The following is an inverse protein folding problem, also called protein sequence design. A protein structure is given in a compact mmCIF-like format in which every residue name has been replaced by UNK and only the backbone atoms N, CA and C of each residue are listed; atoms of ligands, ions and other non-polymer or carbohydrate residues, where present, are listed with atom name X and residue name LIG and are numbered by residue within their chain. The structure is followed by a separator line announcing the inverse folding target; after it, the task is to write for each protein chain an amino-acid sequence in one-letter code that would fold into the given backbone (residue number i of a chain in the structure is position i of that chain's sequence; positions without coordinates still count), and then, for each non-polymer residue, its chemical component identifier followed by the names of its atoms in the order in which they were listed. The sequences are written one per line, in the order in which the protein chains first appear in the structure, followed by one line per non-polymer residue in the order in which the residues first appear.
data_IF_161556911323
#
_entry.id   IF_161556911323
#
_cell.length_a   1.000
_cell.length_b   1.000
_cell.length_c   1.000
_cell.angle_alpha   90.00
_cell.angle_beta   90.00
_cell.angle_gamma   90.00
#
_symmetry.space_group_name_H-M   'P 1'
#
loop_
_entity.id
_entity.type
_entity.pdbx_description
1 polymer ?
#
# COMPACT_ATOMS: atom_id res chain seq x y z
N UNK A 1 -22.24 4.89 -31.85
CA UNK A 1 -19.94 5.91 -32.12
C UNK A 1 -19.30 5.36 -30.50
N UNK A 2 -18.90 4.26 -30.80
CA UNK A 2 -18.18 4.20 -29.76
C UNK A 2 -17.67 5.40 -28.83
N UNK A 3 -17.60 5.92 -28.02
CA UNK A 3 -16.70 7.12 -27.18
C UNK A 3 -15.82 6.26 -26.76
N UNK A 4 -14.59 6.66 -27.17
CA UNK A 4 -13.34 6.56 -26.87
C UNK A 4 -13.24 5.91 -25.57
N UNK A 5 -13.41 5.32 -25.00
CA UNK A 5 -12.74 4.80 -22.92
C UNK A 5 -11.54 5.62 -23.60
N UNK A 6 -11.85 6.74 -22.59
CA UNK A 6 -9.91 7.31 -22.03
C UNK A 6 -9.48 6.88 -21.29
N UNK A 7 -8.56 5.90 -21.51
CA UNK A 7 -7.68 4.98 -20.58
C UNK A 7 -6.51 5.73 -19.92
N UNK A 8 -6.76 5.46 -18.91
CA UNK A 8 -5.46 5.94 -17.56
C UNK A 8 -4.51 5.00 -17.48
N UNK A 9 -3.29 5.43 -17.56
CA UNK A 9 -2.10 4.88 -16.69
C UNK A 9 -1.65 5.27 -15.84
N UNK A 10 -1.74 4.35 -14.61
CA UNK A 10 -0.75 4.99 -12.86
C UNK A 10 0.30 4.46 -13.08
N UNK A 11 1.28 5.38 -12.96
CA UNK A 11 2.85 4.52 -12.83
C UNK A 11 2.95 4.62 -11.25
N UNK A 12 3.08 3.90 -10.86
CA UNK A 12 3.29 3.45 -8.95
C UNK A 12 4.09 4.39 -8.54
N UNK A 13 4.52 4.89 -7.13
CA UNK A 13 5.55 5.84 -6.63
C UNK A 13 5.49 5.45 -5.20
N UNK A 14 6.62 5.92 -4.58
CA UNK A 14 6.46 5.66 -2.83
C UNK A 14 4.74 5.79 -2.10
N UNK A 15 4.24 7.29 -2.29
CA UNK A 15 3.54 7.96 -1.88
C UNK A 15 1.88 7.89 -2.44
N UNK A 16 2.08 7.34 -3.79
CA UNK A 16 0.98 7.54 -4.79
C UNK A 16 1.18 6.73 -6.45
N UNK A 17 0.45 7.89 -7.36
CA UNK A 17 1.07 7.38 -8.79
C UNK A 17 1.21 8.89 -9.74
N UNK A 18 2.03 8.79 -10.84
CA UNK A 18 2.05 9.74 -11.55
C UNK A 18 0.85 8.87 -12.71
N UNK A 19 -0.17 9.63 -13.09
CA UNK A 19 -1.44 9.80 -13.85
C UNK A 19 -1.05 10.10 -15.11
N UNK A 20 -1.25 9.01 -16.13
CA UNK A 20 -1.04 9.45 -17.69
C UNK A 20 -2.65 8.83 -18.44
N UNK A 21 -2.78 9.82 -19.50
CA UNK A 21 -3.90 9.71 -20.40
C UNK A 21 -3.15 9.19 -21.52
N UNK A 22 -3.79 8.17 -22.04
CA UNK A 22 -3.23 7.34 -23.67
C UNK A 22 -3.94 8.38 -24.24
N UNK A 23 -3.02 8.85 -25.35
CA UNK A 23 -3.41 9.39 -26.68
C UNK A 23 -4.25 8.63 -27.43
N UNK A 24 -5.22 8.37 -28.59
CA UNK A 24 -5.40 7.62 -29.11
C UNK A 24 -4.15 7.21 -30.09
N UNK A 25 -4.09 5.91 -30.59
CA UNK A 25 -3.09 5.12 -31.45
C UNK A 25 -2.71 6.07 -32.51
N UNK A 26 -1.52 6.65 -33.10
CA UNK A 26 -1.57 6.94 -34.44
C UNK A 26 -1.53 6.34 -35.15
N UNK A 27 -1.43 6.42 -36.10
CA UNK A 27 -1.11 5.72 -38.19
C UNK A 27 0.48 4.91 -37.50
N UNK A 28 1.19 4.94 -36.63
CA UNK A 28 2.60 4.84 -36.43
C UNK A 28 2.33 4.16 -35.43
N UNK A 29 1.37 3.38 -34.99
CA UNK A 29 1.09 2.38 -33.34
C UNK A 29 1.77 2.69 -32.45
N UNK A 30 2.06 4.42 -32.21
CA UNK A 30 3.22 4.73 -31.34
C UNK A 30 1.52 4.89 -29.96
N UNK A 31 2.23 4.21 -28.76
CA UNK A 31 1.09 4.77 -27.72
C UNK A 31 1.85 6.33 -27.19
N UNK A 32 1.30 7.51 -27.11
CA UNK A 32 1.80 8.32 -26.08
C UNK A 32 1.03 8.54 -24.72
N UNK A 33 2.07 8.66 -23.73
CA UNK A 33 1.61 8.93 -22.47
C UNK A 33 1.77 10.46 -21.95
N UNK A 34 0.37 10.70 -21.77
CA UNK A 34 0.93 12.46 -21.27
C UNK A 34 0.40 12.30 -19.96
N UNK A 35 1.44 12.93 -19.07
CA UNK A 35 1.06 13.16 -17.63
C UNK A 35 0.50 14.16 -17.61
N UNK A 36 -0.60 13.92 -16.78
CA UNK A 36 -1.79 15.01 -16.43
C UNK A 36 -1.85 15.25 -14.99
N UNK A 37 -1.24 14.51 -13.92
CA UNK A 37 -1.16 14.06 -12.36
C UNK A 37 -0.31 13.80 -11.69
N UNK A 38 -0.44 14.22 -10.43
CA UNK A 38 0.40 12.88 -9.35
C UNK A 38 -0.74 12.95 -8.52
N UNK A 39 -1.02 11.82 -8.01
CA UNK A 39 -2.09 11.48 -6.72
C UNK A 39 -1.44 11.01 -6.01
N UNK A 40 -1.47 11.48 -4.77
CA UNK A 40 -1.50 10.56 -3.37
C UNK A 40 -2.26 9.64 -2.72
N UNK A 41 -1.86 8.57 -2.63
CA UNK A 41 -2.87 7.58 -1.93
C UNK A 41 -3.31 7.14 -0.55
N UNK A 42 -2.23 7.85 0.45
CA UNK A 42 -2.76 8.44 1.39
C UNK A 42 -3.93 9.16 1.96
N UNK A 43 -4.01 10.66 1.01
CA UNK A 43 -4.50 11.77 1.20
C UNK A 43 -5.25 12.41 0.64
N UNK A 44 -5.23 11.29 -0.61
CA UNK A 44 -6.14 11.70 -1.61
C UNK A 44 -5.73 12.60 -2.84
N UNK A 45 -4.62 13.96 -2.25
CA UNK A 45 -4.35 14.83 -2.99
C UNK A 45 -3.67 14.76 -4.28
N UNK A 46 -4.54 15.37 -5.52
CA UNK A 46 -4.38 15.60 -6.71
C UNK A 46 -3.51 16.81 -7.12
N UNK A 47 -2.33 16.69 -7.83
CA UNK A 47 -1.43 17.77 -8.02
C UNK A 47 -1.37 17.63 -9.52
N UNK A 48 -1.93 18.55 -10.31
CA UNK A 48 -2.04 18.63 -11.72
C UNK A 48 -0.41 18.68 -12.49
N UNK A 49 -0.02 17.90 -13.33
CA UNK A 49 1.01 18.35 -13.77
C UNK A 49 1.42 19.40 -15.16
N UNK A 50 1.91 20.15 -14.79
CA UNK A 50 2.80 21.20 -16.38
C UNK A 50 1.19 21.74 -16.21
N UNK A 51 0.05 22.20 -15.53
CA UNK A 51 -1.18 23.04 -15.73
C UNK A 51 -2.29 22.17 -16.56
N UNK A 52 -2.06 21.43 -16.53
CA UNK A 52 -3.35 20.23 -17.23
C UNK A 52 -4.22 20.22 -16.62
N UNK A 53 -5.42 20.43 -17.28
CA UNK A 53 -7.15 20.46 -16.77
C UNK A 53 -7.75 19.12 -16.67
N UNK A 54 -7.76 18.44 -15.53
CA UNK A 54 -8.21 17.74 -15.85
C UNK A 54 -9.92 17.61 -15.94
N UNK A 55 -10.13 16.41 -16.87
CA UNK A 55 -11.27 16.17 -16.83
C UNK A 55 -12.41 15.37 -15.80
N UNK A 56 -13.64 15.57 -15.81
CA UNK A 56 -14.72 14.62 -15.07
C UNK A 56 -14.08 12.89 -15.16
N UNK A 57 -13.62 12.77 -16.15
CA UNK A 57 -13.11 11.26 -16.35
C UNK A 57 -11.92 10.99 -16.06
N UNK A 58 -10.92 12.07 -15.70
CA UNK A 58 -9.84 11.93 -15.10
C UNK A 58 -9.91 12.12 -13.88
N UNK A 59 -11.10 12.23 -13.02
CA UNK A 59 -11.06 12.53 -11.27
C UNK A 59 -11.16 10.73 -11.42
N UNK A 60 -12.72 10.43 -12.21
CA UNK A 60 -13.65 9.32 -12.20
C UNK A 60 -12.24 8.51 -12.31
N UNK A 61 -11.63 8.20 -12.95
CA UNK A 61 -10.58 7.32 -12.58
C UNK A 61 -9.42 7.20 -11.89
N UNK A 62 -8.96 8.54 -11.33
CA UNK A 62 -8.56 8.50 -10.40
C UNK A 62 -8.82 8.06 -8.68
N UNK A 63 -10.27 8.76 -8.28
CA UNK A 63 -11.15 8.11 -7.47
C UNK A 63 -10.79 6.78 -7.39
N UNK A 64 -11.63 5.81 -8.70
CA UNK A 64 -11.21 4.34 -8.85
C UNK A 64 -9.93 3.44 -8.78
N UNK A 65 -9.19 4.42 -9.30
CA UNK A 65 -7.53 3.53 -8.69
C UNK A 65 -7.00 3.56 -7.69
N UNK A 66 -7.75 5.06 -6.44
CA UNK A 66 -7.48 5.55 -5.14
C UNK A 66 -7.73 4.29 -4.09
N UNK A 67 -9.78 3.76 -4.53
CA UNK A 67 -10.26 2.87 -4.01
C UNK A 67 -9.63 1.61 -4.03
N UNK A 68 -9.09 1.31 -5.06
CA UNK A 68 -8.80 0.03 -5.85
C UNK A 68 -7.27 -0.38 -5.07
N UNK A 69 -6.56 0.78 -4.79
CA UNK A 69 -5.23 0.85 -4.24
C UNK A 69 -5.26 1.16 -2.72
N UNK A 70 -6.27 1.50 -2.68
CA UNK A 70 -6.12 1.23 -0.79
C UNK A 70 -6.67 -0.07 -0.42
N UNK A 71 -7.51 -0.94 -1.23
CA UNK A 71 -7.78 -1.72 -0.75
C UNK A 71 -6.64 -2.94 -0.79
N UNK A 72 -6.32 -3.00 -2.08
CA UNK A 72 -4.52 -4.02 -1.90
C UNK A 72 -3.63 -3.44 -1.03
N UNK A 73 -3.54 -2.60 -0.64
CA UNK A 73 -2.87 -1.67 0.40
C UNK A 73 -3.05 -2.19 1.74
N UNK A 74 -4.32 -1.91 2.08
CA UNK A 74 -4.80 -2.49 3.31
C UNK A 74 -4.73 -4.16 3.32
N UNK A 75 -4.83 -4.68 2.49
CA UNK A 75 -4.92 -6.36 2.45
C UNK A 75 -3.30 -6.70 2.46
N UNK A 76 -2.65 -5.78 2.27
CA UNK A 76 -0.96 -6.22 2.19
C UNK A 76 -0.42 -6.28 3.42
N UNK A 77 -0.60 -4.75 3.96
CA UNK A 77 -0.36 -5.02 5.50
C UNK A 77 -1.31 -6.01 6.39
N UNK A 78 -2.31 -6.20 6.42
CA UNK A 78 -2.58 -7.42 6.97
C UNK A 78 -2.17 -9.01 6.60
N UNK A 79 -1.55 -9.09 5.29
CA UNK A 79 -0.82 -9.98 5.29
C UNK A 79 0.51 -9.76 5.74
N UNK A 80 1.20 -8.59 5.79
CA UNK A 80 2.20 -8.50 6.43
C UNK A 80 2.52 -9.06 8.32
N UNK A 81 1.49 -8.67 8.63
CA UNK A 81 1.63 -8.98 9.86
C UNK A 81 1.12 -10.68 9.95
N UNK A 82 0.29 -10.94 9.13
CA UNK A 82 0.38 -12.79 9.22
C UNK A 82 1.84 -13.10 8.91
N UNK A 83 2.78 -12.88 7.76
CA UNK A 83 4.02 -12.99 7.68
C UNK A 83 4.82 -12.91 8.47
N UNK A 84 5.00 -11.97 9.76
CA UNK A 84 5.49 -11.29 10.93
C UNK A 84 5.31 -12.79 11.82
N UNK A 85 3.93 -13.27 12.01
CA UNK A 85 3.63 -13.94 13.16
C UNK A 85 4.55 -14.88 12.91
N UNK A 86 4.41 -15.86 11.52
CA UNK A 86 5.19 -16.49 10.93
C UNK A 86 6.59 -17.21 10.70
N UNK A 87 7.44 -16.08 10.62
CA UNK A 87 8.67 -15.45 10.67
C UNK A 87 9.02 -15.69 12.37
N UNK A 88 8.41 -14.96 13.67
CA UNK A 88 8.15 -15.15 14.88
C UNK A 88 8.82 -16.64 14.99
N UNK A 89 7.28 -17.14 14.65
CA UNK A 89 7.57 -18.93 14.64
C UNK A 89 8.62 -19.76 14.19
N UNK A 90 9.36 -19.06 13.20
CA UNK A 90 10.17 -19.89 12.58
C UNK A 90 11.03 -19.69 13.59
N UNK A 91 11.80 -18.24 13.89
CA UNK A 91 12.43 -17.46 15.01
C UNK A 91 12.92 -18.20 15.65
N UNK A 92 11.55 -18.59 16.76
CA UNK A 92 11.54 -19.23 17.99
C UNK A 92 11.81 -20.81 17.74
N UNK A 93 11.98 -21.59 16.59
CA UNK A 93 12.29 -22.98 16.38
C UNK A 93 13.96 -22.71 16.02
N UNK A 94 14.10 -22.12 15.77
CA UNK A 94 15.84 -21.47 14.96
C UNK A 94 16.11 -21.63 16.73
N UNK A 95 15.92 -20.78 17.26
CA UNK A 95 16.35 -20.55 18.85
C UNK A 95 16.49 -21.44 19.84
N UNK A 96 15.40 -22.20 19.23
CA UNK A 96 15.64 -23.79 20.40
C UNK A 96 16.31 -24.87 19.40
N UNK A 97 17.01 -24.71 17.99
CA UNK A 97 16.55 -26.31 17.93
C UNK A 97 18.06 -25.97 16.90
N UNK A 98 18.57 -24.65 16.69
CA UNK A 98 20.14 -24.70 15.34
C UNK A 98 20.50 -23.76 16.02
N UNK A 99 20.48 -22.37 17.09
CA UNK A 99 21.16 -21.07 17.19
C UNK A 99 22.20 -21.75 18.30
N UNK A 100 23.32 -20.97 17.48
CA UNK A 100 24.66 -21.03 19.05
C UNK A 100 23.96 -19.85 20.08
N UNK A 101 24.87 -20.38 21.04
CA UNK A 101 24.48 -19.27 22.47
C UNK A 101 24.85 -17.31 22.05
N UNK A 102 25.74 -16.83 21.07
CA UNK A 102 26.27 -16.09 20.76
C UNK A 102 25.32 -15.42 19.28
N UNK A 103 25.14 -16.29 18.36
CA UNK A 103 23.83 -16.03 17.67
C UNK A 103 22.52 -15.66 18.43
N UNK A 104 22.11 -16.08 19.06
CA UNK A 104 20.34 -16.14 19.90
C UNK A 104 20.95 -14.59 20.86
N UNK A 105 21.80 -14.65 21.20
CA UNK A 105 21.99 -12.88 21.83
C UNK A 105 22.24 -11.92 21.28
N UNK A 106 22.88 -12.18 20.26
CA UNK A 106 22.70 -11.13 19.44
C UNK A 106 21.59 -10.49 18.82
N UNK A 107 20.13 -11.16 18.62
CA UNK A 107 18.81 -11.06 18.58
C UNK A 107 18.13 -10.51 19.76
N UNK A 108 17.91 -11.21 20.74
CA UNK A 108 17.56 -11.60 22.17
C UNK A 108 16.92 -10.45 22.52
N UNK A 109 17.50 -8.96 22.71
CA UNK A 109 16.89 -7.76 23.60
C UNK A 109 16.17 -7.57 22.49
N UNK A 110 16.60 -7.48 20.90
CA UNK A 110 15.94 -6.40 19.70
C UNK A 110 14.49 -7.39 19.86
N UNK A 111 14.37 -8.48 19.98
CA UNK A 111 13.27 -8.91 19.34
C UNK A 111 12.25 -9.26 20.61
N UNK A 112 12.78 -9.14 21.86
CA UNK A 112 11.82 -8.94 23.17
C UNK A 112 11.68 -7.86 23.11
N UNK A 113 12.29 -6.61 22.81
CA UNK A 113 11.10 -5.12 22.85
C UNK A 113 10.18 -5.09 21.83
N UNK A 114 10.82 -5.33 20.83
CA UNK A 114 9.58 -5.52 19.55
C UNK A 114 8.30 -5.86 19.71
N UNK A 115 8.57 -7.37 20.24
CA UNK A 115 7.49 -7.83 21.14
C UNK A 115 6.29 -7.84 21.76
N UNK A 116 7.35 -6.93 23.07
CA UNK A 116 6.53 -6.39 24.01
C UNK A 116 5.79 -5.00 23.61
N UNK A 117 6.52 -3.98 22.50
CA UNK A 117 5.52 -3.06 22.25
C UNK A 117 4.24 -3.60 21.07
N UNK A 118 4.81 -4.38 20.22
CA UNK A 118 3.70 -5.30 19.11
C UNK A 118 2.53 -6.02 20.00
N UNK A 119 2.79 -6.61 21.59
CA UNK A 119 1.66 -6.85 22.10
C UNK A 119 0.82 -5.51 23.03
N UNK A 120 1.23 -4.72 23.30
CA UNK A 120 0.33 -3.29 24.23
C UNK A 120 -0.30 -2.90 23.03
N UNK A 121 0.52 -2.89 21.58
CA UNK A 121 -0.45 -2.05 20.80
C UNK A 121 -1.54 -2.93 20.79
N UNK A 122 -1.73 -4.39 20.31
CA UNK A 122 -2.66 -5.17 20.02
C UNK A 122 -3.42 -5.71 21.24
N UNK A 123 -2.66 -5.15 22.60
CA UNK A 123 -3.64 -5.48 23.70
C UNK A 123 -4.70 -4.39 24.03
N UNK A 124 -4.19 -2.98 23.51
CA UNK A 124 -5.08 -1.73 23.76
C UNK A 124 -5.98 -1.77 22.67
N UNK A 125 -5.56 -1.87 21.18
CA UNK A 125 -6.56 -2.20 19.93
C UNK A 125 -7.86 -3.40 20.34
N UNK A 126 -7.30 -4.28 21.06
CA UNK A 126 -8.60 -5.17 21.54
C UNK A 126 -9.52 -4.36 22.54
N UNK A 127 -8.51 -3.81 23.55
CA UNK A 127 -9.73 -3.41 24.35
C UNK A 127 -10.45 -1.91 23.46
N UNK A 128 -10.30 -1.31 22.78
CA UNK A 128 -10.61 -0.42 21.88
C UNK A 128 -12.14 -1.08 21.54
N UNK A 129 -12.02 -1.99 20.66
CA UNK A 129 -12.41 -2.69 20.25
C UNK A 129 -14.30 -3.11 20.85
N UNK A 130 -13.97 -3.74 22.11
CA UNK A 130 -14.38 -4.63 23.06
C UNK A 130 -15.83 -3.26 23.46
N UNK A 131 -14.85 -2.13 23.51
CA UNK A 131 -15.84 -1.37 24.29
C UNK A 131 -16.93 -0.43 23.19
N UNK A 132 -16.44 -0.47 21.97
CA UNK A 132 -17.34 0.25 20.59
C UNK A 132 -18.77 -1.18 20.24
N UNK A 133 -18.30 -2.05 20.88
CA UNK A 133 -19.08 -3.57 20.50
C UNK A 133 -20.57 -3.74 22.17
N UNK A 134 -19.68 -2.14 22.94
CA UNK A 134 -20.86 -2.11 24.05
C UNK A 134 -21.99 -1.29 24.31
N UNK A 135 -21.07 -0.77 23.26
CA UNK A 135 -22.11 1.43 22.99
C UNK A 135 -23.30 1.10 22.17
#
# INVERSE_FOLDING_TARGET
MSETAVTHYFRHRDNGASVFRIAPENRLRRVELVEIAFVNVKNGNIRAHGGAVLTPEDHAAIACWLEERRGELAAREAEDALRLADALNATAHWVQSRATAAEAEVVTDRLLYAMQDLREALVRRRAEAIAKDQE
#
